data_IF_744703887041
#
_entry.id   IF_744703887041
#
_cell.length_a   1.000
_cell.length_b   1.000
_cell.length_c   1.000
_cell.angle_alpha   90.00
_cell.angle_beta   90.00
_cell.angle_gamma   90.00
#
_symmetry.space_group_name_H-M   'P 1'
#
loop_
_entity.id
_entity.type
_entity.pdbx_description
1 polymer ?
#
# COMPACT_ATOMS: atom_id res chain seq x y z
N UNK A 1 13.00 -9.17 -20.35
CA UNK A 1 11.46 -9.32 -21.60
C UNK A 1 11.49 -7.81 -22.09
N UNK A 2 11.29 -7.35 -22.98
CA UNK A 2 11.42 -6.29 -23.55
C UNK A 2 9.94 -6.36 -24.32
N UNK A 3 8.70 -5.20 -23.93
CA UNK A 3 7.73 -5.35 -24.18
C UNK A 3 8.13 -4.69 -25.60
N UNK A 4 7.66 -5.30 -26.40
CA UNK A 4 7.55 -4.74 -28.11
C UNK A 4 6.97 -3.15 -28.35
N UNK A 5 6.08 -3.31 -27.31
CA UNK A 5 4.58 -2.08 -27.68
C UNK A 5 5.56 -0.67 -27.22
N UNK A 6 5.84 -1.37 -26.00
CA UNK A 6 6.64 0.20 -25.17
C UNK A 6 7.80 0.11 -24.82
N UNK A 7 8.73 -1.12 -25.80
CA UNK A 7 10.10 -0.88 -25.17
C UNK A 7 10.77 -1.14 -23.97
N UNK A 8 9.55 -1.21 -23.13
CA UNK A 8 10.32 -0.58 -21.62
C UNK A 8 10.75 -2.43 -21.31
N UNK A 9 12.00 -2.75 -20.60
CA UNK A 9 12.21 -3.98 -19.82
C UNK A 9 11.57 -4.24 -18.40
N UNK A 10 11.13 -5.57 -18.78
CA UNK A 10 9.78 -6.00 -17.58
C UNK A 10 10.52 -7.05 -16.94
N UNK A 11 10.35 -7.34 -15.79
CA UNK A 11 10.77 -8.90 -14.98
C UNK A 11 10.33 -9.51 -14.85
N UNK A 12 10.93 -10.64 -15.67
CA UNK A 12 9.96 -12.50 -15.80
C UNK A 12 10.42 -12.79 -14.38
N UNK A 13 9.19 -14.44 -14.27
CA UNK A 13 9.45 -14.70 -13.14
C UNK A 13 10.45 -16.24 -13.94
N UNK A 14 11.50 -16.92 -13.13
CA UNK A 14 12.33 -17.78 -13.52
C UNK A 14 11.49 -19.23 -12.71
N UNK A 15 10.85 -19.90 -13.59
CA UNK A 15 10.18 -21.79 -13.00
C UNK A 15 11.61 -22.21 -12.26
N UNK A 16 12.87 -21.93 -12.12
CA UNK A 16 14.01 -22.90 -11.38
C UNK A 16 15.71 -21.89 -11.54
N UNK A 17 15.92 -22.31 -10.26
CA UNK A 17 17.65 -21.88 -10.79
C UNK A 17 17.58 -21.07 -8.83
N UNK A 18 18.94 -21.54 -8.65
CA UNK A 18 19.46 -21.02 -6.84
C UNK A 18 19.15 -19.66 -7.16
N UNK A 19 19.40 -18.51 -5.97
CA UNK A 19 20.10 -17.54 -5.45
C UNK A 19 21.32 -18.14 -4.85
N UNK A 20 22.31 -17.24 -5.77
CA UNK A 20 23.36 -16.87 -5.24
C UNK A 20 23.58 -15.96 -4.36
N UNK A 21 24.83 -15.98 -3.82
CA UNK A 21 24.66 -14.85 -2.56
C UNK A 21 26.16 -15.31 -1.99
N UNK A 22 26.76 -14.16 -1.72
CA UNK A 22 27.73 -13.77 -0.97
C UNK A 22 27.68 -13.85 0.39
N UNK A 23 28.46 -13.99 1.27
CA UNK A 23 28.18 -13.85 2.88
C UNK A 23 28.76 -12.57 3.21
N UNK A 24 28.25 -11.66 4.21
CA UNK A 24 29.05 -10.47 4.88
C UNK A 24 29.65 -10.88 5.51
N UNK A 25 30.07 -12.02 6.25
CA UNK A 25 30.93 -12.41 7.21
C UNK A 25 31.88 -12.85 7.18
N UNK A 26 32.29 -13.51 6.26
CA UNK A 26 33.28 -14.16 5.84
C UNK A 26 33.82 -14.69 4.15
N UNK A 27 32.93 -13.57 3.22
CA UNK A 27 33.18 -13.45 2.06
C UNK A 27 32.82 -14.68 1.68
N UNK A 28 32.06 -16.05 1.74
CA UNK A 28 31.89 -17.27 1.50
C UNK A 28 30.78 -17.26 0.03
N UNK A 29 30.92 -18.00 -0.68
CA UNK A 29 29.56 -17.88 -1.86
C UNK A 29 29.05 -19.51 -1.21
N UNK A 30 27.67 -18.71 -1.30
CA UNK A 30 26.42 -19.99 -0.96
C UNK A 30 25.52 -20.15 -2.21
N UNK A 31 24.90 -20.85 -2.02
CA UNK A 31 23.36 -20.83 -2.92
C UNK A 31 21.79 -21.75 -1.89
N UNK A 32 21.36 -20.75 -2.39
CA UNK A 32 19.89 -20.83 -1.81
C UNK A 32 19.05 -21.24 -2.57
N UNK A 33 17.68 -21.82 -2.05
CA UNK A 33 16.54 -21.43 -2.47
C UNK A 33 15.76 -20.57 -2.22
N UNK A 34 15.06 -19.86 -2.62
CA UNK A 34 13.59 -18.98 -2.45
C UNK A 34 13.51 -19.25 -1.16
N UNK A 35 13.30 -18.55 -0.26
CA UNK A 35 12.94 -18.49 1.28
C UNK A 35 12.10 -17.23 2.30
N UNK A 36 11.34 -16.81 2.72
CA UNK A 36 11.33 -16.38 3.97
C UNK A 36 12.02 -16.70 5.03
N UNK A 37 12.50 -15.47 6.06
CA UNK A 37 13.48 -15.37 7.06
C UNK A 37 12.48 -16.59 8.38
N UNK A 38 13.51 -17.07 8.75
CA UNK A 38 13.37 -18.32 10.02
C UNK A 38 11.92 -19.04 9.35
N UNK A 39 11.82 -19.35 7.97
CA UNK A 39 10.94 -20.27 7.12
C UNK A 39 11.71 -21.15 6.70
N UNK A 40 10.79 -22.33 6.21
CA UNK A 40 11.35 -23.87 5.48
C UNK A 40 11.66 -22.73 3.88
N UNK A 41 12.23 -23.70 3.40
CA UNK A 41 12.93 -23.48 1.51
C UNK A 41 11.52 -23.70 0.84
N UNK A 42 11.32 -22.63 -0.01
CA UNK A 42 10.17 -23.43 -0.71
C UNK A 42 10.87 -24.50 -2.04
N UNK A 43 10.47 -25.31 -2.08
CA UNK A 43 11.04 -26.28 -2.68
C UNK A 43 9.77 -26.62 -4.02
N UNK A 44 10.31 -26.70 -5.07
CA UNK A 44 9.92 -26.77 -6.39
C UNK A 44 9.61 -27.81 -6.84
N UNK A 45 8.41 -28.15 -7.33
CA UNK A 45 7.60 -29.35 -7.57
C UNK A 45 9.17 -30.16 -8.80
N UNK A 46 9.08 -31.54 -8.58
CA UNK A 46 10.01 -32.48 -9.00
C UNK A 46 9.85 -32.24 -10.32
N UNK A 47 10.73 -31.85 -11.47
CA UNK A 47 11.62 -31.30 -12.63
C UNK A 47 11.38 -32.26 -13.96
N UNK A 48 10.13 -33.09 -13.71
CA UNK A 48 9.00 -34.07 -14.82
C UNK A 48 8.45 -33.12 -15.58
N UNK A 49 7.63 -32.04 -14.83
CA UNK A 49 6.60 -31.20 -15.69
C UNK A 49 7.38 -30.00 -16.24
N UNK A 50 6.21 -30.37 -17.28
CA UNK A 50 6.77 -28.31 -18.19
C UNK A 50 6.76 -27.63 -17.12
N UNK A 51 7.77 -27.08 -17.09
CA UNK A 51 8.43 -25.80 -16.04
C UNK A 51 7.66 -24.28 -16.28
N UNK A 52 7.62 -24.60 -17.69
CA UNK A 52 6.63 -23.19 -18.20
C UNK A 52 5.31 -23.12 -19.16
N UNK A 53 4.33 -22.48 -18.42
CA UNK A 53 3.12 -22.29 -19.30
C UNK A 53 3.11 -21.36 -20.97
N UNK A 54 3.80 -20.60 -20.61
CA UNK A 54 4.71 -19.83 -21.69
C UNK A 54 5.60 -19.51 -21.34
N UNK A 55 7.06 -20.31 -22.46
CA UNK A 55 8.30 -20.08 -22.16
C UNK A 55 8.57 -18.44 -22.65
N UNK A 56 9.47 -18.12 -21.88
CA UNK A 56 10.43 -16.72 -22.10
C UNK A 56 10.60 -16.64 -23.07
N UNK A 57 10.71 -15.41 -24.14
CA UNK A 57 11.41 -15.41 -25.16
C UNK A 57 11.89 -13.56 -25.46
N UNK A 58 12.53 -13.23 -26.26
CA UNK A 58 12.58 -11.96 -26.71
C UNK A 58 11.30 -10.96 -26.29
N UNK A 59 10.15 -11.38 -26.87
CA UNK A 59 9.30 -11.01 -26.92
C UNK A 59 7.54 -11.22 -26.33
N UNK A 60 8.26 -12.26 -25.80
CA UNK A 60 7.07 -12.79 -24.34
C UNK A 60 8.08 -13.47 -23.42
N UNK A 61 6.80 -12.68 -22.43
CA UNK A 61 6.97 -13.17 -20.40
C UNK A 61 6.85 -14.81 -20.69
N UNK A 62 7.89 -15.17 -19.69
CA UNK A 62 7.46 -16.54 -19.41
C UNK A 62 6.56 -16.75 -18.06
N UNK A 63 5.63 -17.67 -18.02
CA UNK A 63 5.01 -17.56 -17.03
C UNK A 63 5.46 -19.05 -16.45
N UNK A 64 5.71 -19.30 -15.31
CA UNK A 64 5.87 -20.59 -14.83
C UNK A 64 4.43 -21.29 -14.44
N UNK A 65 4.39 -22.55 -14.56
CA UNK A 65 3.26 -23.62 -14.21
C UNK A 65 3.78 -23.46 -12.64
N UNK A 66 4.42 -23.25 -11.72
CA UNK A 66 4.76 -23.28 -10.26
C UNK A 66 5.24 -21.56 -10.49
N UNK A 67 4.25 -20.94 -9.63
CA UNK A 67 4.87 -19.46 -9.31
C UNK A 67 5.64 -19.31 -8.38
N UNK A 68 6.30 -19.35 -8.10
CA UNK A 68 7.51 -19.45 -6.66
C UNK A 68 7.11 -18.03 -5.78
N UNK A 69 7.41 -16.96 -6.74
CA UNK A 69 6.41 -16.22 -6.31
C UNK A 69 5.13 -15.71 -5.40
N UNK A 70 4.29 -16.52 -5.99
CA UNK A 70 2.89 -17.08 -5.48
C UNK A 70 3.25 -17.79 -4.11
N UNK A 71 4.09 -18.88 -4.14
CA UNK A 71 4.57 -19.74 -2.99
C UNK A 71 5.18 -18.78 -1.90
N UNK A 72 6.18 -17.55 -2.34
CA UNK A 72 6.63 -16.70 -1.47
C UNK A 72 5.37 -15.85 -0.89
N UNK A 73 4.97 -15.39 -1.80
CA UNK A 73 3.51 -14.49 -0.99
C UNK A 73 2.54 -15.34 0.04
N UNK A 74 2.57 -16.53 -0.50
CA UNK A 74 1.64 -17.45 0.39
C UNK A 74 2.71 -17.61 1.62
N UNK A 75 3.75 -17.69 2.36
CA UNK A 75 4.50 -18.31 2.89
C UNK A 75 4.74 -17.01 3.87
N UNK A 76 4.96 -15.59 3.12
CA UNK A 76 5.28 -14.06 4.21
C UNK A 76 3.41 -14.15 4.58
N UNK A 77 2.50 -14.36 4.42
CA UNK A 77 1.73 -14.09 4.73
C UNK A 77 0.92 -15.41 5.65
N UNK A 78 1.43 -16.36 5.93
CA UNK A 78 1.38 -17.50 6.54
C UNK A 78 1.40 -17.50 8.08
N UNK A 79 0.82 -18.33 8.61
CA UNK A 79 0.28 -18.01 10.38
C UNK A 79 1.37 -18.03 10.64
N UNK A 80 2.74 -18.94 10.63
CA UNK A 80 3.79 -19.39 11.22
C UNK A 80 4.59 -17.94 11.27
N UNK A 81 4.91 -17.41 9.67
CA UNK A 81 5.44 -15.66 9.90
C UNK A 81 4.79 -14.83 11.10
N UNK A 82 5.00 -14.94 12.45
CA UNK A 82 4.91 -13.76 13.46
C UNK A 82 5.67 -12.29 13.30
N UNK A 83 7.20 -12.48 12.49
CA UNK A 83 7.54 -11.37 11.82
C UNK A 83 6.56 -10.45 11.37
N UNK A 84 6.63 -11.27 10.02
CA UNK A 84 5.59 -10.16 9.31
C UNK A 84 4.11 -9.37 9.65
N UNK A 85 3.54 -10.14 10.57
CA UNK A 85 2.45 -9.69 11.15
C UNK A 85 2.39 -8.55 12.01
N UNK A 86 3.33 -9.21 13.10
CA UNK A 86 3.82 -7.90 13.83
C UNK A 86 4.73 -6.69 13.30
N UNK A 87 5.36 -6.77 12.31
CA UNK A 87 5.58 -5.81 11.73
C UNK A 87 4.66 -5.04 11.11
N UNK A 88 4.16 -5.78 9.94
CA UNK A 88 2.88 -5.16 9.28
C UNK A 88 1.62 -4.27 10.23
N UNK A 89 1.32 -4.99 11.41
CA UNK A 89 0.54 -4.49 12.83
C UNK A 89 1.20 -3.02 13.28
N UNK A 90 2.99 -2.85 13.50
CA UNK A 90 3.02 -2.00 13.83
C UNK A 90 3.71 -0.82 13.06
N UNK A 91 3.72 -0.88 12.04
CA UNK A 91 3.64 0.02 10.97
C UNK A 91 1.87 1.04 10.60
N UNK A 92 1.27 -0.02 10.27
CA UNK A 92 -0.24 0.48 10.63
C UNK A 92 -0.66 1.19 12.17
N UNK A 93 -0.11 0.53 13.42
CA UNK A 93 -0.05 1.82 14.56
C UNK A 93 0.60 2.30 14.38
N UNK A 94 2.08 2.48 13.80
CA UNK A 94 2.74 3.91 13.67
C UNK A 94 2.22 4.95 12.78
N UNK A 95 1.23 4.40 11.27
CA UNK A 95 0.83 5.50 10.95
C UNK A 95 -0.31 6.21 11.54
N UNK A 96 -1.46 5.60 12.29
CA UNK A 96 -2.13 6.19 13.03
C UNK A 96 -1.94 6.96 14.26
N UNK A 97 -1.19 6.53 15.15
CA UNK A 97 -0.91 7.03 16.29
C UNK A 97 0.70 7.54 16.45
N UNK A 98 1.04 7.96 15.07
CA UNK A 98 2.47 8.85 14.87
C UNK A 98 3.73 8.13 15.79
N UNK A 99 3.47 6.84 16.05
CA UNK A 99 5.09 6.29 16.84
C UNK A 99 4.80 5.08 16.85
N UNK A 100 5.55 3.93 16.40
CA UNK A 100 5.45 2.41 16.77
C UNK A 100 5.52 1.64 18.40
N UNK A 101 4.82 0.84 18.35
CA UNK A 101 5.38 0.05 19.64
C UNK A 101 6.85 -0.52 19.58
N UNK A 102 6.98 -0.52 18.26
CA UNK A 102 8.36 -1.17 18.33
C UNK A 102 9.04 0.08 17.66
N UNK A 103 9.97 0.71 18.06
CA UNK A 103 10.55 2.37 17.14
C UNK A 103 11.88 1.86 17.33
N UNK A 104 12.91 2.58 16.52
CA UNK A 104 12.50 2.20 15.38
C UNK A 104 11.70 1.34 14.23
N UNK A 105 11.31 1.95 13.39
CA UNK A 105 10.02 0.75 13.00
C UNK A 105 10.23 -0.07 12.73
N UNK A 106 12.11 -0.06 11.82
CA UNK A 106 12.68 -1.72 11.24
C UNK A 106 13.92 -2.05 12.05
N UNK A 107 14.04 -1.73 13.53
CA UNK A 107 14.88 -2.32 14.67
C UNK A 107 13.41 -3.30 15.37
N UNK A 108 12.93 -4.01 14.77
CA UNK A 108 12.60 -5.59 15.40
C UNK A 108 13.22 -6.63 15.98
N UNK A 109 13.87 -6.77 17.00
CA UNK A 109 14.80 -7.71 17.69
C UNK A 109 14.99 -7.80 19.06
N UNK A 110 15.38 -8.74 19.87
CA UNK A 110 15.13 -9.19 21.12
C UNK A 110 15.43 -8.22 21.79
N UNK A 111 16.69 -7.33 21.77
CA UNK A 111 17.32 -6.05 22.60
C UNK A 111 16.57 -5.17 22.30
N UNK A 112 15.37 -4.76 21.61
CA UNK A 112 14.51 -3.95 21.52
C UNK A 112 12.93 -3.99 20.99
N UNK A 113 12.64 -5.03 22.31
CA UNK A 113 11.19 -5.25 22.56
C UNK A 113 9.89 -4.18 22.01
N UNK A 114 8.85 -4.51 21.75
CA UNK A 114 8.05 -3.32 21.80
C UNK A 114 7.89 -3.11 23.44
N UNK A 115 6.98 -1.46 23.42
CA UNK A 115 6.73 -1.34 24.65
C UNK A 115 5.25 -1.46 24.98
N UNK A 116 4.37 -2.38 24.24
CA UNK A 116 3.75 -2.77 24.94
C UNK A 116 3.11 -4.28 23.71
N UNK A 117 4.31 -5.08 24.28
CA UNK A 117 4.38 -6.47 23.75
C UNK A 117 2.95 -7.57 23.14
N UNK A 118 1.94 -7.17 24.62
CA UNK A 118 0.94 -8.33 24.41
C UNK A 118 -0.41 -7.66 23.41
N UNK A 119 -0.37 -5.71 23.39
CA UNK A 119 -1.14 -5.10 22.38
C UNK A 119 -0.60 -5.78 21.01
N UNK A 120 0.63 -5.48 20.38
CA UNK A 120 1.43 -6.03 19.59
C UNK A 120 0.67 -7.32 18.75
N UNK A 121 1.03 -8.57 19.39
CA UNK A 121 0.92 -9.72 19.50
C UNK A 121 -1.00 -9.78 19.08
N UNK A 122 -1.32 -9.27 19.72
CA UNK A 122 -3.17 -8.97 19.72
C UNK A 122 -3.26 -8.28 18.58
N UNK A 123 -2.94 -7.06 18.10
CA UNK A 123 -3.31 -6.43 16.80
C UNK A 123 -2.55 -7.48 15.52
N UNK A 124 -2.01 -8.15 15.67
CA UNK A 124 -0.91 -8.81 14.75
C UNK A 124 -2.18 -10.24 14.39
N UNK A 125 -2.04 -10.79 15.52
CA UNK A 125 -3.35 -11.75 15.23
C UNK A 125 -4.65 -11.38 14.77
N UNK A 126 -5.10 -10.17 15.14
CA UNK A 126 -6.77 -9.41 14.36
C UNK A 126 -6.44 -9.36 13.66
N UNK A 127 -5.23 -8.97 12.92
CA UNK A 127 -4.84 -8.39 11.56
C UNK A 127 -5.18 -9.79 10.33
N UNK A 128 -4.17 -10.80 10.36
CA UNK A 128 -4.29 -11.73 10.60
C UNK A 128 -6.08 -12.80 10.01
N UNK A 129 -6.46 -12.75 11.27
CA UNK A 129 -8.31 -13.50 11.26
C UNK A 129 -8.86 -12.59 10.44
N UNK A 130 -8.03 -11.55 10.12
CA UNK A 130 -8.87 -10.58 8.65
C UNK A 130 -8.87 -10.99 7.93
N UNK A 131 -7.73 -11.32 7.39
CA UNK A 131 -7.07 -11.76 5.94
C UNK A 131 -6.16 -10.59 5.51
N UNK A 132 -5.81 -9.88 6.17
CA UNK A 132 -4.77 -8.64 6.39
C UNK A 132 -6.12 -7.45 5.48
N UNK A 133 -7.01 -7.52 5.94
CA UNK A 133 -7.71 -6.21 5.50
C UNK A 133 -7.69 -5.23 6.29
N UNK A 134 -7.00 -4.21 5.50
CA UNK A 134 -6.08 -3.25 6.01
C UNK A 134 -7.15 -1.94 6.64
N UNK A 135 -8.29 -1.99 5.56
CA UNK A 135 -9.15 -0.87 6.15
C UNK A 135 -10.57 -1.15 7.25
N UNK A 136 -10.86 -2.32 7.22
CA UNK A 136 -11.12 -2.58 8.56
C UNK A 136 -10.25 -2.66 9.86
N UNK A 137 -9.03 -3.21 9.96
CA UNK A 137 -8.28 -2.86 10.59
C UNK A 137 -8.32 -1.08 11.22
N UNK A 138 -7.66 -0.79 10.07
CA UNK A 138 -7.59 1.28 9.94
C UNK A 138 -8.62 1.66 10.88
N UNK A 139 -10.09 0.92 10.66
CA UNK A 139 -11.21 1.01 10.87
C UNK A 139 -11.18 1.47 12.85
N UNK A 140 -11.33 -0.06 13.17
CA UNK A 140 -10.90 -0.77 14.03
C UNK A 140 -9.88 0.60 14.86
N UNK A 141 -8.75 0.64 14.93
CA UNK A 141 -7.91 1.61 15.16
C UNK A 141 -8.46 2.87 15.62
N UNK A 142 -9.02 3.40 14.58
CA UNK A 142 -9.27 4.74 14.59
C UNK A 142 -10.72 4.85 15.81
N UNK A 143 -11.72 3.82 16.21
CA UNK A 143 -12.28 3.86 17.15
C UNK A 143 -11.93 3.68 18.72
N UNK A 144 -10.52 2.98 18.97
CA UNK A 144 -10.11 3.17 19.83
C UNK A 144 -9.50 4.34 20.73
N UNK A 145 -10.13 4.23 21.96
CA UNK A 145 -9.77 5.72 22.71
C UNK A 145 -8.09 6.16 22.65
N UNK A 146 -7.37 5.50 22.46
CA UNK A 146 -6.25 5.83 22.03
C UNK A 146 -5.87 6.98 20.72
N UNK A 147 -7.07 6.69 19.98
CA UNK A 147 -6.45 7.41 18.74
C UNK A 147 -7.54 8.76 18.68
N UNK A 148 -8.40 8.90 19.59
CA UNK A 148 -9.05 9.65 19.70
C UNK A 148 -8.81 10.60 21.00
N UNK A 149 -8.00 9.83 21.96
CA UNK A 149 -6.94 10.98 22.70
C UNK A 149 -6.89 12.45 22.12
N UNK A 150 -7.23 13.39 22.93
CA UNK A 150 -6.45 14.65 22.75
C UNK A 150 -4.94 15.19 22.90
N UNK A 151 -4.20 15.69 22.07
CA UNK A 151 -3.12 16.15 22.27
C UNK A 151 -2.37 16.98 23.15
N UNK A 152 -3.65 17.83 23.74
CA UNK A 152 -3.75 19.17 24.36
C UNK A 152 -3.58 18.02 26.01
N UNK A 153 -2.38 18.19 26.73
CA UNK A 153 -2.43 18.15 28.10
C UNK A 153 -3.07 19.54 29.12
N UNK A 154 -3.90 18.72 30.06
CA UNK A 154 -4.51 19.64 30.60
C UNK A 154 -3.99 18.95 32.35
N UNK A 155 -3.69 19.91 33.22
CA UNK A 155 -3.15 19.41 34.49
C UNK A 155 -1.84 19.94 34.48
N UNK A 156 -1.78 19.74 35.77
CA UNK A 156 0.42 19.64 36.88
C UNK A 156 1.09 18.93 36.54
N UNK A 157 0.25 17.61 36.09
CA UNK A 157 0.86 16.04 36.07
C UNK A 157 1.93 15.97 34.73
N UNK A 158 3.05 15.59 34.91
CA UNK A 158 3.87 15.76 33.87
C UNK A 158 3.44 14.14 32.58
N UNK A 159 3.52 15.13 31.44
CA UNK A 159 2.98 14.87 29.96
C UNK A 159 3.20 13.02 30.23
N UNK A 160 2.76 11.76 30.02
CA UNK A 160 2.59 10.58 30.12
C UNK A 160 3.84 10.45 29.10
N UNK A 161 4.52 9.45 28.82
CA UNK A 161 5.79 9.05 27.98
C UNK A 161 5.25 9.06 26.69
N UNK A 162 5.59 9.56 25.72
CA UNK A 162 5.33 9.27 24.17
C UNK A 162 4.84 7.61 24.26
N UNK A 163 5.85 7.01 24.40
CA UNK A 163 5.29 5.29 24.75
C UNK A 163 4.60 4.94 24.69
N UNK A 164 3.64 5.75 26.29
CA UNK A 164 2.83 5.40 26.83
C UNK A 164 1.11 5.36 26.05
N UNK A 165 0.74 6.12 24.75
CA UNK A 165 0.34 6.79 24.13
C UNK A 165 -1.08 7.33 24.84
N UNK A 166 0.04 8.01 26.37
CA UNK A 166 -1.44 8.48 27.48
C UNK A 166 -2.03 10.04 26.81
N UNK A 167 -1.54 10.74 25.99
CA UNK A 167 -2.52 11.79 25.08
C UNK A 167 -1.83 11.49 23.12
N UNK A 168 -2.58 11.64 22.51
CA UNK A 168 -2.27 12.10 21.03
C UNK A 168 -1.26 12.42 20.99
N UNK A 169 -0.19 12.13 19.69
CA UNK A 169 0.85 12.63 19.49
C UNK A 169 0.62 13.50 18.02
N UNK A 170 1.27 14.50 18.19
CA UNK A 170 1.13 15.14 16.99
C UNK A 170 1.94 15.02 15.41
N UNK A 171 1.58 14.66 15.09
CA UNK A 171 1.97 14.01 13.43
C UNK A 171 2.24 14.79 12.34
N UNK A 172 3.22 14.91 11.46
CA UNK A 172 3.84 16.10 10.56
C UNK A 172 2.86 15.90 9.31
N UNK A 173 2.24 16.59 8.86
CA UNK A 173 1.98 16.26 6.83
C UNK A 173 3.14 15.84 6.41
N UNK A 174 2.41 14.80 5.69
CA UNK A 174 3.17 14.48 4.38
C UNK A 174 3.51 16.43 3.45
N UNK A 175 4.60 15.92 2.68
CA UNK A 175 4.72 17.22 1.78
C UNK A 175 2.98 17.20 1.02
N UNK A 176 3.07 16.20 0.20
CA UNK A 176 1.50 15.96 -0.40
C UNK A 176 0.62 16.51 0.66
N UNK A 177 0.58 15.99 1.53
CA UNK A 177 -0.79 15.84 2.66
C UNK A 177 -1.12 17.62 2.93
N UNK A 178 0.27 18.61 3.13
CA UNK A 178 0.37 19.79 3.50
C UNK A 178 0.10 20.70 1.85
N UNK A 179 0.80 20.33 1.00
CA UNK A 179 0.17 20.76 -0.15
C UNK A 179 -1.59 20.85 -0.60
N UNK A 180 -2.38 19.97 0.01
CA UNK A 180 -3.36 19.35 -0.41
C UNK A 180 -4.20 20.19 0.47
N UNK A 181 -3.84 20.86 2.23
CA UNK A 181 -4.45 21.48 3.17
C UNK A 181 -4.29 22.75 2.56
N UNK A 182 -2.94 23.19 2.31
CA UNK A 182 -2.76 24.69 2.13
C UNK A 182 -3.74 25.50 0.55
N UNK A 183 -3.91 24.08 -0.59
CA UNK A 183 -4.76 24.57 -1.59
C UNK A 183 -5.87 24.30 -1.33
N UNK A 184 -6.95 23.77 -0.21
CA UNK A 184 -7.89 23.76 0.05
C UNK A 184 -8.33 25.13 1.49
N UNK A 185 -7.05 25.52 1.85
CA UNK A 185 -7.43 26.67 3.43
C UNK A 185 -7.25 27.78 2.19
N UNK A 186 -6.44 28.18 1.22
CA UNK A 186 -6.79 28.71 -0.03
C UNK A 186 -7.92 29.23 -1.07
N UNK A 187 -8.51 28.21 -0.76
CA UNK A 187 -9.69 28.01 -1.66
C UNK A 187 -9.75 27.72 -3.10
N UNK A 188 -8.05 27.45 -3.37
CA UNK A 188 -7.77 26.65 -4.89
C UNK A 188 -8.09 25.79 -5.36
N UNK A 189 -8.53 24.40 -4.31
CA UNK A 189 -9.26 23.37 -4.82
C UNK A 189 -10.76 23.37 -4.99
N UNK A 190 -11.51 24.68 -4.36
CA UNK A 190 -12.89 24.57 -4.87
C UNK A 190 -13.26 25.61 -6.13
N UNK A 191 -11.92 26.55 -6.48
CA UNK A 191 -11.74 26.96 -7.86
C UNK A 191 -11.60 26.01 -8.85
N UNK A 192 -10.85 24.78 -8.62
CA UNK A 192 -10.57 24.22 -9.27
C UNK A 192 -11.50 23.09 -10.10
N UNK A 193 -12.45 22.32 -8.89
CA UNK A 193 -13.34 21.65 -8.53
C UNK A 193 -14.87 22.52 -9.75
N UNK A 194 -14.83 23.75 -9.00
CA UNK A 194 -16.04 24.39 -9.69
C UNK A 194 -15.44 24.65 -11.75
N UNK A 195 -13.79 24.35 -12.05
CA UNK A 195 -13.88 24.19 -13.35
C UNK A 195 -13.83 22.54 -13.95
N UNK A 196 -13.73 21.98 -13.29
CA UNK A 196 -13.68 20.54 -13.62
C UNK A 196 -15.11 20.10 -13.89
N UNK A 197 -15.70 20.61 -12.66
CA UNK A 197 -16.99 20.25 -12.76
C UNK A 197 -18.25 20.83 -14.40
N UNK A 198 -18.03 21.93 -14.38
CA UNK A 198 -17.98 22.77 -15.68
C UNK A 198 -18.12 21.90 -17.03
N UNK A 199 -16.27 21.49 -16.91
CA UNK A 199 -15.78 20.91 -18.18
C UNK A 199 -16.94 19.69 -18.04
N UNK A 200 -16.52 18.73 -16.85
CA UNK A 200 -17.20 17.23 -16.93
C UNK A 200 -19.09 17.04 -17.47
N UNK A 201 -19.48 18.92 -17.55
CA UNK A 201 -21.27 18.63 -17.11
C UNK A 201 -20.97 19.22 -19.51
N UNK A 202 -20.43 19.77 -19.78
CA UNK A 202 -20.63 20.44 -21.20
C UNK A 202 -19.73 18.98 -22.13
N UNK A 203 -18.81 18.13 -21.66
CA UNK A 203 -18.66 17.31 -22.03
C UNK A 203 -19.98 15.86 -22.35
N UNK A 204 -20.53 16.02 -21.13
CA UNK A 204 -21.73 14.79 -20.76
C UNK A 204 -23.05 15.24 -22.01
N UNK A 205 -23.25 16.85 -22.04
CA UNK A 205 -24.00 17.29 -23.06
C UNK A 205 -23.85 16.73 -24.15
N UNK A 206 -22.64 17.21 -24.71
CA UNK A 206 -22.22 17.08 -26.17
C UNK A 206 -21.88 15.12 -26.84
N UNK A 207 -22.17 14.40 -25.95
CA UNK A 207 -22.38 13.02 -26.35
C UNK A 207 -23.86 12.89 -26.56
N UNK A 208 -23.95 12.35 -27.91
CA UNK A 208 -25.23 12.00 -28.64
C UNK A 208 -25.39 10.67 -27.76
N UNK A 209 -26.95 10.79 -27.18
CA UNK A 209 -27.74 9.20 -27.14
C UNK A 209 -27.58 8.56 -28.09
N UNK A 210 -26.87 7.30 -28.40
CA UNK A 210 -26.44 6.78 -29.30
C UNK A 210 -27.59 5.42 -28.76
N UNK A 211 -28.87 5.74 -29.30
CA UNK A 211 -30.45 5.03 -29.31
C UNK A 211 -29.43 3.58 -29.79
N UNK A 212 -29.57 2.31 -29.17
CA UNK A 212 -29.17 1.35 -29.35
C UNK A 212 -30.81 0.23 -29.11
N UNK A 213 -31.64 0.90 -30.04
CA UNK A 213 -32.98 -0.09 -30.39
C UNK A 213 -32.05 -1.53 -31.57
N UNK A 214 -31.92 -2.69 -30.74
CA UNK A 214 -32.37 -3.67 -31.21
C UNK A 214 -31.86 -5.03 -30.64
N UNK A 215 -32.34 -5.94 -30.56
CA UNK A 215 -32.50 -7.41 -30.25
C UNK A 215 -31.72 -8.27 -28.98
N UNK A 216 -32.87 -8.55 -28.03
CA UNK A 216 -33.22 -9.24 -27.26
C UNK A 216 -32.08 -10.63 -26.54
N UNK A 217 -30.84 -10.15 -25.45
CA UNK A 217 -30.25 -11.46 -25.02
C UNK A 217 -30.29 -10.52 -23.21
N UNK A 218 -30.64 -11.57 -22.29
CA UNK A 218 -30.91 -10.97 -20.65
C UNK A 218 -29.16 -11.14 -20.77
N UNK A 219 -28.26 -10.09 -20.46
CA UNK A 219 -27.24 -10.03 -20.03
C UNK A 219 -27.28 -9.57 -18.06
N UNK A 220 -26.51 -10.27 -17.58
CA UNK A 220 -26.41 -9.75 -16.14
C UNK A 220 -26.12 -8.78 -15.28
N UNK A 221 -26.79 -8.25 -14.54
CA UNK A 221 -26.80 -7.39 -13.79
C UNK A 221 -25.40 -6.23 -13.12
N UNK A 222 -25.02 -5.01 -13.92
CA UNK A 222 -23.75 -4.35 -13.99
C UNK A 222 -24.66 -2.91 -14.30
N UNK A 223 -25.44 -2.15 -13.26
CA UNK A 223 -26.31 -0.81 -13.78
C UNK A 223 -25.35 0.19 -13.69
N UNK A 224 -25.29 0.12 -14.96
CA UNK A 224 -24.33 1.76 -15.46
C UNK A 224 -25.26 2.85 -15.47
N UNK A 225 -25.54 3.32 -14.17
CA UNK A 225 -26.54 4.86 -14.19
C UNK A 225 -25.49 5.45 -14.90
N UNK A 226 -26.01 5.94 -16.44
CA UNK A 226 -25.69 6.95 -17.15
C UNK A 226 -26.42 8.10 -16.72
N UNK A 227 -26.35 8.78 -15.54
CA UNK A 227 -26.73 10.20 -14.83
C UNK A 227 -26.32 11.33 -15.90
N UNK A 228 -27.10 12.42 -16.44
CA UNK A 228 -26.71 13.20 -17.18
C UNK A 228 -25.75 14.33 -16.23
N UNK A 229 -25.64 13.96 -14.62
CA UNK A 229 -24.63 15.14 -13.75
C UNK A 229 -23.63 13.98 -13.73
N UNK A 230 -22.16 14.54 -13.79
CA UNK A 230 -20.96 13.82 -13.07
C UNK A 230 -20.92 12.91 -12.14
N UNK A 231 -20.40 12.15 -11.40
CA UNK A 231 -20.71 11.27 -10.21
C UNK A 231 -19.00 11.98 -9.50
N UNK A 232 -19.54 11.54 -7.73
CA UNK A 232 -18.74 12.39 -6.72
C UNK A 232 -17.35 11.71 -7.21
N UNK A 233 -17.22 10.63 -7.33
CA UNK A 233 -15.86 10.01 -7.92
C UNK A 233 -15.45 10.96 -9.32
N UNK A 234 -15.61 10.45 -10.24
CA UNK A 234 -15.57 11.47 -11.75
C UNK A 234 -14.93 12.88 -11.15
N UNK A 235 -15.79 13.73 -10.31
CA UNK A 235 -15.26 14.88 -10.14
C UNK A 235 -13.84 15.03 -9.20
N UNK A 236 -13.71 14.19 -8.05
CA UNK A 236 -12.10 13.81 -7.30
C UNK A 236 -11.25 13.01 -7.98
N UNK A 237 -11.60 12.70 -9.65
CA UNK A 237 -10.69 12.03 -10.07
C UNK A 237 -10.47 13.24 -11.33
N UNK A 238 -11.05 13.98 -11.45
CA UNK A 238 -10.45 15.21 -12.62
C UNK A 238 -10.03 16.25 -11.86
N UNK A 239 -10.55 16.26 -10.72
CA UNK A 239 -9.65 17.66 -9.35
C UNK A 239 -8.09 16.97 -9.33
N UNK A 240 -8.38 15.54 -8.82
CA UNK A 240 -6.64 14.94 -8.48
C UNK A 240 -6.11 15.31 -9.92
N UNK A 241 -6.60 15.10 -11.11
CA UNK A 241 -5.63 15.11 -11.85
C UNK A 241 -4.94 16.22 -12.60
N UNK A 242 -6.04 17.35 -12.25
CA UNK A 242 -5.99 18.85 -12.77
C UNK A 242 -4.68 19.68 -11.22
N UNK A 243 -4.65 19.02 -10.52
CA UNK A 243 -4.14 19.52 -9.10
C UNK A 243 -2.42 18.78 -9.41
N UNK A 244 -2.57 17.40 -9.85
CA UNK A 244 -1.31 16.75 -9.86
C UNK A 244 0.11 17.37 -9.93
N UNK A 245 -0.06 18.19 -10.67
CA UNK A 245 1.37 19.21 -11.17
C UNK A 245 1.48 19.99 -10.07
N UNK A 246 0.51 20.66 -9.82
CA UNK A 246 1.30 21.71 -8.47
C UNK A 246 1.78 20.81 -7.14
N UNK A 247 0.95 19.95 -6.63
CA UNK A 247 1.61 19.09 -5.54
C UNK A 247 2.93 18.72 -5.88
N UNK A 248 3.34 18.07 -7.26
CA UNK A 248 4.58 17.75 -7.43
C UNK A 248 5.37 19.02 -7.63
N UNK A 249 5.04 20.10 -7.90
CA UNK A 249 6.07 21.01 -7.33
C UNK A 249 6.10 21.31 -6.22
N UNK A 250 4.98 21.81 -5.37
CA UNK A 250 5.14 22.07 -3.96
C UNK A 250 6.19 21.08 -3.59
N UNK A 251 6.12 19.18 -3.14
CA UNK A 251 7.04 18.14 -2.75
C UNK A 251 8.29 18.42 -3.24
N UNK A 252 8.40 18.83 -4.49
CA UNK A 252 9.76 19.27 -4.98
C UNK A 252 10.38 20.04 -4.03
N UNK A 253 9.53 21.18 -3.92
CA UNK A 253 10.36 22.26 -3.04
C UNK A 253 10.24 22.32 -1.62
N UNK A 254 9.25 21.63 -1.40
CA UNK A 254 8.92 21.30 0.48
C UNK A 254 9.15 19.59 1.24
N UNK A 255 9.52 19.27 -0.13
CA UNK A 255 9.80 17.62 0.94
C UNK A 255 11.11 17.88 0.81
N UNK A 256 12.17 17.69 2.28
CA UNK A 256 13.34 17.59 3.12
C UNK A 256 13.97 16.10 2.15
N UNK A 257 14.82 16.48 1.64
CA UNK A 257 16.03 15.32 0.59
C UNK A 257 16.09 14.20 2.24
N UNK A 258 15.73 13.05 1.50
CA UNK A 258 15.40 11.75 1.97
C UNK A 258 16.64 11.06 2.79
N UNK A 259 17.78 11.72 3.02
CA UNK A 259 19.05 11.92 3.98
C UNK A 259 18.99 12.24 5.38
N UNK A 260 17.71 13.50 5.40
CA UNK A 260 17.61 14.35 6.43
C UNK A 260 16.84 14.04 7.58
N UNK A 261 16.36 12.79 8.17
CA UNK A 261 15.34 12.50 9.28
C UNK A 261 15.99 11.44 9.76
#
# INVERSE_FOLDING_TARGET
>A
FTDPKSKQKSLGEKAEGDVTFTSAFDDSEGKTSPRVLDLPEIVDPDGTLKKYVTKPSKTARGVPKYSRRGQLGTAVTATGNRAFRENIANRLWAMMMGRGLVEPLDLSHDANPASHPQLLALMADALHEHQYDMKWFLRELAQTRTYQRSSIVTGSDPPASNRQFGVGLLKPLSPEQFAWATMRATGFLATVEASELKKLKSTKDKQPQKSSAEDGKPAAAGTTVTGKNPTAVEVDRAVSAAVESHVKTFVTQFAADGGQR
#
